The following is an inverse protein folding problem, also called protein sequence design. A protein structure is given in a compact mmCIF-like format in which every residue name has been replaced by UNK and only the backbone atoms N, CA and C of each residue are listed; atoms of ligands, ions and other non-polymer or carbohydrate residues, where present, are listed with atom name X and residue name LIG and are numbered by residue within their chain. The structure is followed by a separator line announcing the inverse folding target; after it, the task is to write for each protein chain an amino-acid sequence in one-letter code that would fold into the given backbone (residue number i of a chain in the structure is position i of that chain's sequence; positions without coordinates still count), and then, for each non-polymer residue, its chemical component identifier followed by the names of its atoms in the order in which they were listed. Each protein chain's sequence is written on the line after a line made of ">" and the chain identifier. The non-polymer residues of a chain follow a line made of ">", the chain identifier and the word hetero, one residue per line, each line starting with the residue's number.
data_IF_286623535855
#
_entry.id   IF_286623535855
#
_cell.length_a   1.000
_cell.length_b   1.000
_cell.length_c   1.000
_cell.angle_alpha   90.00
_cell.angle_beta   90.00
_cell.angle_gamma   90.00
#
_symmetry.space_group_name_H-M   'P 1'
#
loop_
_entity.id
_entity.type
_entity.pdbx_description
1 polymer ?
#
# COMPACT_ATOMS: atom_id res chain seq x y z
N UNK A 1 -13.26 40.32 -27.61
CA UNK A 1 -14.59 39.93 -27.01
C UNK A 1 -14.59 40.74 -25.29
N UNK A 2 -15.59 41.15 -25.06
CA UNK A 2 -15.66 41.51 -23.42
C UNK A 2 -16.74 40.65 -23.07
N UNK A 3 -16.19 39.68 -22.09
CA UNK A 3 -16.77 38.61 -21.35
C UNK A 3 -17.74 39.73 -20.00
N UNK A 4 -18.95 39.68 -20.41
CA UNK A 4 -20.27 39.88 -19.16
C UNK A 4 -19.93 39.19 -18.04
N UNK A 5 -19.70 39.10 -17.05
CA UNK A 5 -19.41 38.44 -15.55
C UNK A 5 -20.85 38.95 -14.99
N UNK A 6 -21.51 38.30 -14.43
CA UNK A 6 -22.28 39.00 -13.04
C UNK A 6 -21.95 38.52 -12.14
N UNK A 7 -21.59 39.26 -10.92
CA UNK A 7 -21.26 39.38 -9.48
C UNK A 7 -22.61 39.41 -8.70
N UNK A 8 -22.59 38.34 -7.49
CA UNK A 8 -23.44 38.38 -7.01
C UNK A 8 -23.30 39.57 -6.11
N UNK A 9 -24.32 40.18 -5.48
CA UNK A 9 -24.63 41.28 -4.23
C UNK A 9 -23.28 41.24 -3.06
N UNK A 10 -22.52 41.75 -2.83
CA UNK A 10 -21.63 41.78 -1.37
C UNK A 10 -22.00 40.93 -0.04
N UNK A 11 -23.46 40.91 0.28
CA UNK A 11 -23.83 39.87 1.09
C UNK A 11 -23.62 38.61 0.81
N UNK A 12 -24.10 38.20 -0.73
CA UNK A 12 -23.98 36.82 -1.46
C UNK A 12 -22.59 36.66 -1.08
N UNK A 13 -21.55 37.43 -1.73
CA UNK A 13 -20.17 37.09 -1.80
C UNK A 13 -19.61 36.39 -0.23
N UNK A 14 -19.92 37.46 0.80
CA UNK A 14 -19.74 36.86 1.87
C UNK A 14 -20.08 35.69 2.45
N UNK A 15 -20.92 35.25 2.49
CA UNK A 15 -21.89 33.94 2.37
C UNK A 15 -20.83 32.65 1.67
N UNK A 16 -20.59 32.88 0.15
CA UNK A 16 -20.09 32.40 -0.45
C UNK A 16 -18.78 32.01 -0.11
N UNK A 17 -17.97 32.99 0.59
CA UNK A 17 -16.77 32.91 0.74
C UNK A 17 -16.54 32.44 1.95
N UNK A 18 -17.30 32.44 3.00
CA UNK A 18 -17.25 31.77 4.35
C UNK A 18 -17.98 30.46 4.07
N UNK A 19 -18.42 29.84 3.12
CA UNK A 19 -19.09 28.71 2.76
C UNK A 19 -17.49 28.13 2.51
N UNK A 20 -17.09 28.22 1.68
CA UNK A 20 -15.45 27.75 0.69
C UNK A 20 -14.51 27.89 1.66
N UNK A 21 -14.74 28.81 2.56
CA UNK A 21 -13.65 28.54 3.69
C UNK A 21 -13.76 27.59 4.75
N UNK A 22 -15.11 27.66 4.68
CA UNK A 22 -15.12 26.16 5.59
C UNK A 22 -15.16 24.99 5.29
N UNK A 23 -15.16 24.67 3.50
CA UNK A 23 -14.96 23.88 2.79
C UNK A 23 -12.98 23.46 2.73
N UNK A 24 -12.68 24.22 2.21
CA UNK A 24 -11.30 24.25 2.69
C UNK A 24 -10.51 23.94 4.21
N UNK A 25 -11.24 24.41 5.13
CA UNK A 25 -10.61 24.14 6.69
C UNK A 25 -10.95 22.68 6.82
N UNK A 26 -12.01 22.29 6.20
CA UNK A 26 -12.16 20.62 6.52
C UNK A 26 -11.29 19.88 5.82
N UNK A 27 -11.04 20.31 4.42
CA UNK A 27 -9.81 19.47 3.22
C UNK A 27 -8.17 19.69 4.32
N UNK A 28 -7.94 20.63 4.82
CA UNK A 28 -6.82 20.97 5.49
C UNK A 28 -6.90 20.17 6.76
N UNK A 29 -8.15 20.31 7.57
CA UNK A 29 -7.99 19.17 8.90
C UNK A 29 -7.98 17.86 8.20
N UNK A 30 -8.40 17.04 7.04
CA UNK A 30 -8.47 15.66 7.08
C UNK A 30 -7.31 15.47 6.05
N UNK A 31 -6.53 16.12 5.53
CA UNK A 31 -5.00 15.94 5.13
C UNK A 31 -4.44 15.61 6.28
N UNK A 32 -4.31 16.97 7.32
CA UNK A 32 -3.65 16.96 8.49
C UNK A 32 -3.57 15.50 9.07
N UNK A 33 -5.14 15.31 9.60
CA UNK A 33 -5.01 13.77 9.91
C UNK A 33 -4.70 12.43 9.38
N UNK A 34 -5.07 12.66 8.83
CA UNK A 34 -4.42 11.23 7.62
C UNK A 34 -2.47 11.49 7.93
N UNK A 35 -2.04 12.52 7.60
CA UNK A 35 -0.37 12.75 7.84
C UNK A 35 -0.13 12.38 8.95
N UNK A 36 -0.55 12.85 10.16
CA UNK A 36 -0.42 12.49 11.81
C UNK A 36 -0.99 11.10 12.08
N UNK A 37 -2.18 10.45 11.48
CA UNK A 37 -2.13 8.72 11.69
C UNK A 37 -1.02 7.94 10.96
N UNK A 38 -0.68 8.28 9.79
CA UNK A 38 0.47 8.03 9.13
C UNK A 38 2.30 7.63 10.11
N UNK A 39 2.33 8.92 10.64
CA UNK A 39 3.35 8.95 11.37
C UNK A 39 3.05 8.88 12.63
N UNK A 40 1.76 8.23 13.46
CA UNK A 40 1.64 7.11 14.28
C UNK A 40 1.35 5.81 14.15
N UNK A 41 1.71 5.96 12.99
CA UNK A 41 1.36 3.90 12.79
C UNK A 41 2.60 3.63 12.27
N UNK A 42 4.16 4.60 11.54
CA UNK A 42 5.37 4.48 11.69
C UNK A 42 5.98 4.40 13.08
N UNK A 43 5.19 5.43 14.11
CA UNK A 43 6.15 5.34 14.87
C UNK A 43 5.33 4.33 16.38
N UNK A 44 4.63 3.66 16.20
CA UNK A 44 3.87 2.30 16.62
C UNK A 44 4.91 1.12 16.09
N UNK A 45 4.68 0.87 15.06
CA UNK A 45 5.12 0.15 14.06
C UNK A 45 6.50 -0.20 14.51
N UNK A 46 7.42 0.91 14.67
CA UNK A 46 9.03 1.06 15.18
C UNK A 46 9.02 0.46 16.58
N UNK A 47 8.22 0.67 17.52
CA UNK A 47 8.18 0.67 19.12
C UNK A 47 7.55 -1.06 19.22
N UNK A 48 6.76 -1.58 18.39
CA UNK A 48 5.83 -3.00 18.44
C UNK A 48 7.41 -3.92 17.59
N UNK A 49 8.19 -3.17 16.90
CA UNK A 49 9.00 -4.12 15.53
C UNK A 49 10.47 -4.27 16.73
N UNK A 50 10.87 -3.31 17.65
CA UNK A 50 11.75 -3.00 18.31
C UNK A 50 11.46 -3.72 19.57
N UNK A 51 10.48 -4.74 19.92
CA UNK A 51 9.58 -5.25 21.29
C UNK A 51 9.81 -3.68 22.53
N UNK A 52 9.48 -2.75 22.24
CA UNK A 52 9.41 -1.31 23.24
C UNK A 52 8.04 -1.55 23.89
N UNK A 53 7.27 -2.02 23.02
CA UNK A 53 5.70 -2.17 23.02
C UNK A 53 5.64 -3.71 22.95
N UNK A 54 5.06 -4.34 23.84
CA UNK A 54 5.12 -5.88 23.68
C UNK A 54 3.47 -6.05 24.07
N UNK A 55 2.49 -6.62 23.39
CA UNK A 55 1.21 -7.91 23.64
C UNK A 55 1.10 -8.28 24.89
N UNK A 56 0.19 -8.39 25.68
CA UNK A 56 0.08 -9.61 26.43
C UNK A 56 -1.37 -10.44 26.18
N UNK A 57 -1.55 -11.79 26.73
CA UNK A 57 -2.23 -12.44 26.49
C UNK A 57 -3.40 -11.63 27.14
N UNK A 58 -4.62 -12.70 26.60
CA UNK A 58 -6.28 -12.36 27.16
C UNK A 58 -5.97 -12.11 28.64
N UNK A 59 -5.67 -13.44 29.58
CA UNK A 59 -4.94 -13.77 30.52
C UNK A 59 -4.02 -13.06 31.37
N UNK A 60 -3.67 -11.54 30.49
CA UNK A 60 -2.57 -10.88 31.42
C UNK A 60 -0.87 -11.33 31.41
N UNK A 61 -0.83 -12.57 31.27
CA UNK A 61 0.81 -13.24 30.75
C UNK A 61 1.04 -12.63 29.47
N UNK A 62 2.77 -12.79 30.22
CA UNK A 62 3.44 -12.37 28.67
C UNK A 62 3.47 -13.74 27.64
N UNK A 63 3.85 -13.28 26.26
CA UNK A 63 4.10 -14.08 25.23
C UNK A 63 5.58 -14.45 25.28
N UNK A 64 5.46 -15.50 24.83
CA UNK A 64 6.93 -16.51 24.59
C UNK A 64 7.41 -15.13 23.89
N UNK A 65 9.54 -15.35 24.15
CA UNK A 65 10.05 -14.63 23.65
C UNK A 65 9.83 -14.81 21.94
N UNK A 66 10.58 -13.63 21.15
CA UNK A 66 10.16 -13.52 19.55
C UNK A 66 11.60 -14.36 19.08
N UNK A 67 11.63 -15.48 18.13
CA UNK A 67 12.52 -15.50 17.41
C UNK A 67 13.07 -14.88 16.03
N UNK A 68 14.07 -14.92 15.48
CA UNK A 68 14.89 -14.90 14.52
C UNK A 68 14.55 -15.61 13.39
N UNK A 69 13.60 -15.31 12.10
CA UNK A 69 13.16 -15.76 10.94
C UNK A 69 13.21 -15.39 10.39
N UNK A 70 14.09 -16.27 9.10
CA UNK A 70 13.96 -15.37 7.26
C UNK A 70 12.65 -15.40 7.16
N UNK A 71 12.26 -14.82 5.82
CA UNK A 71 11.14 -14.20 4.68
C UNK A 71 10.72 -15.57 4.57
N UNK A 72 11.78 -16.21 3.42
CA UNK A 72 11.50 -17.67 2.98
C UNK A 72 11.04 -18.90 3.76
N UNK A 73 11.37 -18.73 5.12
CA UNK A 73 10.86 -19.28 6.37
C UNK A 73 9.72 -19.38 6.55
N UNK A 74 9.07 -18.02 6.32
CA UNK A 74 7.96 -18.05 6.63
C UNK A 74 6.67 -17.34 5.71
N UNK A 75 7.19 -17.84 4.02
CA UNK A 75 6.12 -17.53 2.76
C UNK A 75 7.01 -17.99 1.74
N UNK A 76 6.22 -18.03 0.85
CA UNK A 76 7.75 -18.51 -0.44
C UNK A 76 7.07 -17.58 -1.77
N UNK A 77 8.45 -17.22 -2.40
CA UNK A 77 8.63 -16.02 -3.57
C UNK A 77 8.26 -16.86 -4.62
N UNK A 78 7.56 -15.94 -5.52
CA UNK A 78 7.09 -16.32 -7.34
C UNK A 78 7.37 -15.46 -7.56
N UNK A 79 8.45 -15.64 -8.91
CA UNK A 79 8.48 -14.96 -9.99
C UNK A 79 7.28 -14.48 -10.64
N UNK A 80 7.00 -13.14 -11.26
CA UNK A 80 5.89 -12.73 -12.31
C UNK A 80 6.56 -13.29 -13.29
N UNK A 81 4.84 -13.05 -14.44
CA UNK A 81 5.35 -13.71 -15.63
C UNK A 81 5.43 -12.61 -16.79
N UNK A 82 6.49 -13.40 -17.86
CA UNK A 82 7.49 -12.67 -18.91
C UNK A 82 6.06 -12.60 -20.15
N UNK A 83 6.63 -11.48 -20.66
CA UNK A 83 5.44 -11.32 -22.08
C UNK A 83 6.08 -10.51 -22.58
N UNK A 84 5.90 -10.23 -24.20
CA UNK A 84 6.25 -9.07 -25.05
C UNK A 84 5.13 -8.32 -25.30
N UNK A 85 5.43 -7.27 -25.97
CA UNK A 85 4.55 -6.15 -26.54
C UNK A 85 3.68 -6.79 -27.41
N UNK A 86 3.86 -8.32 -27.83
CA UNK A 86 2.85 -8.73 -29.19
C UNK A 86 2.03 -9.32 -28.24
N UNK A 87 1.84 -9.50 -27.31
CA UNK A 87 0.88 -10.02 -26.16
C UNK A 87 0.39 -9.02 -25.51
N UNK A 88 0.30 -7.76 -25.59
CA UNK A 88 -0.67 -7.23 -25.19
C UNK A 88 -1.33 -6.82 -25.59
N UNK A 89 -3.10 -7.06 -25.23
CA UNK A 89 -4.55 -6.73 -25.44
C UNK A 89 -5.21 -5.64 -24.80
N UNK A 90 -6.43 -5.76 -25.38
CA UNK A 90 -7.15 -4.78 -24.96
C UNK A 90 -7.90 -5.26 -23.70
N UNK A 91 -8.21 -6.52 -23.70
CA UNK A 91 -8.40 -7.97 -22.79
C UNK A 91 -7.88 -8.76 -22.21
N UNK A 92 -8.04 -10.11 -21.67
CA UNK A 92 -7.78 -10.86 -21.26
C UNK A 92 -6.80 -10.94 -20.15
N UNK A 93 -5.86 -11.84 -19.97
CA UNK A 93 -5.07 -11.73 -18.30
C UNK A 93 -4.72 -10.73 -17.73
N UNK A 94 -5.00 -10.39 -16.80
CA UNK A 94 -4.66 -9.09 -15.81
C UNK A 94 -3.38 -8.84 -15.14
N UNK A 95 -2.11 -8.44 -15.64
CA UNK A 95 -0.56 -8.33 -15.43
C UNK A 95 -0.39 -6.89 -14.70
N UNK A 96 -0.01 -7.31 -13.57
CA UNK A 96 0.02 -6.20 -12.42
C UNK A 96 1.68 -5.42 -12.16
N UNK A 97 2.04 -4.79 -12.85
CA UNK A 97 3.07 -4.18 -12.59
C UNK A 97 3.57 -2.93 -11.61
N UNK A 98 4.84 -2.79 -11.31
CA UNK A 98 5.12 -1.46 -10.01
C UNK A 98 3.93 -0.34 -10.41
N UNK A 99 4.15 0.11 -11.60
CA UNK A 99 3.17 1.27 -11.32
C UNK A 99 1.74 0.77 -10.45
N UNK A 100 0.98 -0.39 -10.52
CA UNK A 100 -0.17 -0.89 -9.73
C UNK A 100 -0.09 -0.68 -8.11
N UNK A 101 1.42 -0.77 -7.91
CA UNK A 101 1.51 -0.74 -6.82
C UNK A 101 1.97 0.74 -6.03
N UNK A 102 0.53 1.59 -5.20
CA UNK A 102 0.62 2.39 -4.36
C UNK A 102 0.28 2.47 -3.14
N UNK A 103 1.12 3.38 -2.27
CA UNK A 103 0.60 3.79 -0.58
C UNK A 103 0.40 1.82 0.11
N UNK A 104 1.07 0.87 -0.69
CA UNK A 104 1.29 -0.43 0.25
C UNK A 104 0.02 -1.01 -0.17
N UNK A 105 -0.92 -0.83 -1.31
CA UNK A 105 -1.85 -1.43 -1.63
C UNK A 105 -1.66 -1.56 -3.22
N UNK A 106 -2.77 -2.50 -3.58
CA UNK A 106 -3.14 -2.72 -5.50
C UNK A 106 -3.75 -1.81 -5.79
N UNK A 107 -3.52 -1.34 -7.05
CA UNK A 107 -4.88 0.04 -7.72
C UNK A 107 -4.81 -0.98 -8.77
N UNK A 108 -6.48 -1.42 -8.97
CA UNK A 108 -6.83 -2.27 -10.12
C UNK A 108 -7.92 -1.44 -10.93
N UNK A 109 -8.15 -0.21 -10.84
CA UNK A 109 -8.54 0.85 -11.80
C UNK A 109 -7.81 1.59 -12.60
N UNK A 110 -6.38 1.60 -12.73
CA UNK A 110 -5.78 2.56 -13.84
C UNK A 110 -4.46 1.61 -14.04
N UNK A 111 -3.78 2.38 -15.33
CA UNK A 111 -2.83 1.38 -15.57
C UNK A 111 -2.75 0.03 -15.64
N UNK A 112 -3.98 -0.25 -16.08
CA UNK A 112 -3.95 -2.08 -16.02
C UNK A 112 -3.36 -2.08 -17.81
N UNK A 113 -2.60 -3.54 -17.41
CA UNK A 113 -2.31 -4.37 -18.57
C UNK A 113 -2.89 -5.82 -18.95
N UNK A 114 -3.07 -5.91 -20.03
CA UNK A 114 -3.96 -7.26 -20.44
C UNK A 114 -3.12 -7.52 -21.16
N UNK A 115 -3.29 -9.24 -21.48
CA UNK A 115 -2.03 -10.04 -22.29
C UNK A 115 -2.94 -11.24 -22.54
N UNK A 116 -2.69 -11.44 -23.52
CA UNK A 116 -2.89 -12.85 -24.39
C UNK A 116 -2.25 -14.61 -23.85
N UNK A 117 -2.40 -14.14 -22.70
CA UNK A 117 -1.29 -15.50 -22.02
C UNK A 117 -2.17 -16.26 -20.58
N UNK A 118 -1.98 -17.37 -20.69
CA UNK A 118 -2.28 -18.23 -19.61
C UNK A 118 -1.46 -18.27 -18.32
N UNK A 119 -2.60 -18.09 -17.28
CA UNK A 119 -0.76 -17.90 -15.92
C UNK A 119 -1.41 -19.36 -15.46
N UNK A 120 -0.22 -20.15 -14.91
CA UNK A 120 -0.34 -21.12 -14.44
C UNK A 120 -0.98 -20.55 -12.73
N UNK A 121 -1.76 -21.81 -11.92
CA UNK A 121 -2.09 -21.17 -10.53
C UNK A 121 -1.47 -20.89 -9.40
N UNK A 122 -0.07 -20.99 -9.40
CA UNK A 122 0.63 -20.90 -9.06
C UNK A 122 1.55 -19.44 -8.79
N UNK A 123 1.45 -19.25 -9.77
CA UNK A 123 1.84 -17.45 -10.01
C UNK A 123 0.29 -16.47 -10.07
N UNK A 124 -1.14 -17.32 -10.06
CA UNK A 124 -2.05 -16.68 -9.89
C UNK A 124 -1.99 -15.97 -8.79
N UNK A 125 -2.68 -14.86 -8.38
CA UNK A 125 -2.76 -13.84 -7.37
C UNK A 125 -3.65 -14.46 -6.48
N UNK A 126 -3.12 -14.82 -5.01
CA UNK A 126 -4.65 -15.10 -4.14
C UNK A 126 -4.94 -14.20 -3.42
N UNK A 127 -5.82 -14.01 -2.22
CA UNK A 127 -6.48 -13.34 -1.70
C UNK A 127 -5.27 -13.28 -0.54
N UNK A 128 -4.85 -12.42 0.02
CA UNK A 128 -3.67 -12.02 1.33
C UNK A 128 -1.93 -12.10 0.23
N UNK A 129 -2.22 -12.40 -1.01
CA UNK A 129 -0.62 -12.39 -1.89
C UNK A 129 -0.10 -10.95 -1.31
N UNK A 130 1.13 -10.76 -1.17
CA UNK A 130 1.77 -9.44 -1.16
C UNK A 130 2.47 -9.67 -2.90
N UNK A 131 2.31 -8.27 -3.09
CA UNK A 131 3.25 -8.15 -4.80
C UNK A 131 4.22 -6.75 -4.08
N UNK A 132 5.47 -7.38 -4.69
CA UNK A 132 6.42 -6.82 -4.31
C UNK A 132 7.58 -6.11 -5.85
N UNK A 133 7.94 -5.14 -5.78
CA UNK A 133 8.41 -4.68 -6.68
C UNK A 133 9.64 -5.26 -6.79
N UNK A 134 10.16 -6.14 -7.82
CA UNK A 134 11.77 -6.50 -7.73
C UNK A 134 12.61 -5.71 -8.77
N UNK A 135 12.39 -4.60 -9.46
CA UNK A 135 13.16 -4.08 -10.45
C UNK A 135 12.36 -3.04 -11.07
N UNK A 136 13.16 -1.28 -10.95
CA UNK A 136 12.79 -0.61 -11.51
C UNK A 136 13.69 0.96 -12.21
N UNK A 137 13.52 1.61 -12.57
CA UNK A 137 14.06 2.67 -13.04
C UNK A 137 14.54 3.20 -11.88
N UNK A 138 13.69 3.64 -11.48
CA UNK A 138 14.00 3.88 -9.81
C UNK A 138 14.44 3.37 -8.21
N UNK A 139 15.75 3.55 -7.94
CA UNK A 139 15.87 2.68 -6.94
C UNK A 139 14.89 2.78 -5.75
N UNK A 140 14.42 3.89 -5.46
CA UNK A 140 13.72 4.22 -3.87
C UNK A 140 12.22 3.65 -4.42
N UNK A 141 11.85 3.20 -5.63
CA UNK A 141 10.40 2.30 -6.02
C UNK A 141 10.63 0.66 -6.09
N UNK A 142 12.10 0.26 -5.84
CA UNK A 142 12.24 -1.16 -5.39
C UNK A 142 12.29 -1.80 -4.28
N UNK A 143 11.72 -2.83 -4.13
CA UNK A 143 11.15 -3.41 -2.67
C UNK A 143 9.89 -2.87 -2.31
N UNK A 144 9.27 -2.15 -2.63
CA UNK A 144 7.53 -1.26 -2.61
C UNK A 144 6.91 -2.58 -2.94
N UNK A 145 5.84 -2.77 -2.05
CA UNK A 145 4.92 -3.76 -1.68
C UNK A 145 3.63 -3.11 -1.49
N UNK A 146 2.57 -4.05 -2.14
CA UNK A 146 0.96 -4.12 -1.85
C UNK A 146 0.33 -5.46 -2.05
N UNK A 147 -0.71 -5.30 -1.36
CA UNK A 147 -1.39 -6.50 -0.87
C UNK A 147 -2.65 -6.51 -1.35
N UNK A 148 -2.76 -8.17 -2.33
CA UNK A 148 -4.15 -8.26 -3.01
C UNK A 148 -5.15 -8.62 -2.30
N UNK A 149 -5.92 -7.93 -2.03
CA UNK A 149 -7.28 -8.36 -1.28
C UNK A 149 -8.65 -9.07 -1.81
N UNK A 150 -8.66 -9.76 -3.33
CA UNK A 150 -9.05 -10.31 -3.86
C UNK A 150 -10.86 -9.56 -4.49
N UNK A 151 -9.80 -8.48 -4.81
CA UNK A 151 -11.16 -7.28 -5.66
C UNK A 151 -11.19 -7.35 -6.82
N UNK A 152 -11.00 -8.58 -7.71
CA UNK A 152 -11.12 -9.06 -9.18
C UNK A 152 -11.78 -10.07 -9.53
N UNK A 153 -12.36 -10.23 -10.08
CA UNK A 153 -13.19 -11.44 -10.32
C UNK A 153 -12.67 -12.33 -11.41
N UNK A 154 -11.72 -11.92 -11.97
CA UNK A 154 -11.09 -13.22 -13.23
C UNK A 154 -9.81 -13.14 -12.56
N UNK A 155 -8.94 -14.67 -13.06
CA UNK A 155 -7.30 -14.63 -12.65
C UNK A 155 -6.32 -13.55 -13.06
N UNK A 156 -5.95 -13.25 -12.51
CA UNK A 156 -4.48 -11.91 -12.29
C UNK A 156 -2.85 -12.30 -11.78
N UNK A 157 -2.27 -12.16 -12.55
CA UNK A 157 -0.73 -12.04 -12.21
C UNK A 157 -0.24 -10.75 -11.96
N UNK A 158 1.51 -11.21 -11.96
CA UNK A 158 2.47 -10.11 -11.78
C UNK A 158 3.28 -9.89 -13.14
N UNK A 159 3.86 -8.87 -12.87
CA UNK A 159 4.98 -9.07 -14.46
C UNK A 159 5.83 -9.06 -13.67
N UNK A 160 7.30 -9.93 -14.66
CA UNK A 160 8.30 -10.27 -14.60
C UNK A 160 9.26 -9.40 -13.67
N UNK A 161 9.09 -7.90 -13.75
CA UNK A 161 9.72 -7.32 -12.56
C UNK A 161 8.83 -6.78 -11.36
N UNK A 162 8.16 -7.70 -10.78
CA UNK A 162 7.72 -7.84 -9.73
C UNK A 162 7.89 -9.75 -9.17
N UNK A 163 7.48 -9.61 -8.02
CA UNK A 163 7.06 -11.00 -7.27
C UNK A 163 5.76 -10.78 -6.49
N UNK A 164 5.26 -12.58 -6.39
CA UNK A 164 3.88 -12.05 -5.28
C UNK A 164 5.14 -13.12 -4.50
N UNK A 165 4.82 -12.64 -2.86
CA UNK A 165 5.19 -13.59 -1.98
C UNK A 165 3.77 -13.56 -0.91
N UNK A 166 3.83 -14.93 -0.94
CA UNK A 166 2.85 -15.62 -0.78
C UNK A 166 2.94 -16.29 1.06
N UNK A 167 2.30 -16.20 2.28
CA UNK A 167 2.57 -16.11 3.40
C UNK A 167 1.24 -16.35 4.15
N UNK A 168 1.03 -17.12 5.12
CA UNK A 168 -0.17 -17.17 6.25
C UNK A 168 0.48 -16.24 7.34
N UNK A 169 1.46 -15.94 7.19
CA UNK A 169 2.21 -14.74 8.72
C UNK A 169 1.24 -13.37 8.42
N UNK A 170 0.29 -13.39 9.17
CA UNK A 170 -0.42 -11.84 9.36
C UNK A 170 0.36 -10.56 9.16
N UNK A 171 1.56 -10.98 10.08
CA UNK A 171 2.78 -9.72 10.29
C UNK A 171 3.71 -9.08 8.90
N UNK A 172 3.36 -10.29 8.05
CA UNK A 172 4.45 -9.85 6.13
C UNK A 172 4.20 -8.68 5.90
N UNK A 173 2.81 -8.39 5.47
CA UNK A 173 2.49 -6.84 5.02
C UNK A 173 3.29 -5.94 5.65
N UNK A 174 3.45 -5.70 7.22
CA UNK A 174 4.07 -4.77 8.48
C UNK A 174 5.56 -4.93 7.95
N UNK A 175 6.05 -6.17 8.54
CA UNK A 175 7.09 -6.38 8.11
C UNK A 175 8.03 -5.51 6.85
N UNK A 176 7.46 -5.64 5.79
CA UNK A 176 7.94 -5.46 4.79
C UNK A 176 7.72 -3.33 4.15
N UNK A 177 6.99 -2.90 5.39
CA UNK A 177 6.81 -1.74 5.65
C UNK A 177 8.13 -1.03 6.91
N UNK A 178 8.97 -1.83 7.54
CA UNK A 178 9.58 -1.42 8.63
C UNK A 178 10.59 -0.75 8.12
N UNK A 179 11.67 -0.17 8.88
CA UNK A 179 13.08 0.60 8.96
C UNK A 179 13.76 -0.80 9.01
N UNK A 180 13.56 -1.69 9.20
CA UNK A 180 14.64 -2.87 9.31
C UNK A 180 14.47 -3.21 7.40
N UNK A 181 13.48 -3.48 7.31
CA UNK A 181 13.58 -3.76 5.79
C UNK A 181 13.71 -2.84 4.47
N UNK A 182 13.60 -1.68 4.98
CA UNK A 182 14.10 -0.43 4.20
C UNK A 182 15.79 -0.16 3.79
N UNK A 183 15.86 -0.77 4.83
CA UNK A 183 17.93 -0.57 5.72
C UNK A 183 18.44 -1.35 4.47
N UNK A 184 17.90 -2.86 4.59
CA UNK A 184 18.34 -4.10 4.15
C UNK A 184 17.99 -4.14 2.33
N UNK A 185 16.92 -3.20 2.31
CA UNK A 185 17.04 -2.68 0.53
C UNK A 185 17.97 -1.91 0.15
N UNK A 186 18.46 -1.52 1.40
CA UNK A 186 19.55 -0.11 0.97
C UNK A 186 20.88 -0.35 0.60
N UNK A 187 20.89 -1.80 1.69
CA UNK A 187 22.28 -2.62 1.17
C UNK A 187 22.36 -3.64 0.21
N UNK A 188 21.16 -4.64 0.02
CA UNK A 188 20.96 -5.00 -0.90
C UNK A 188 21.13 -4.18 -2.61
N UNK A 189 20.65 -3.10 -2.84
CA UNK A 189 20.85 -2.40 -3.65
C UNK A 189 22.40 -1.28 -4.42
N UNK A 190 23.34 -1.06 -2.91
CA UNK A 190 24.19 -0.37 -2.93
C UNK A 190 25.25 -0.76 -3.83
N UNK A 191 25.15 -2.20 -3.79
CA UNK A 191 26.53 -2.61 -4.90
C UNK A 191 26.53 -2.97 -6.25
N UNK A 192 24.80 -2.42 -6.61
CA UNK A 192 24.70 -2.87 -8.17
C UNK A 192 24.08 -1.55 -9.05
N UNK A 193 24.70 -2.04 -10.34
CA UNK A 193 24.50 -0.81 -10.93
C UNK A 193 23.15 -1.19 -11.78
N UNK A 194 22.16 -2.14 -11.40
CA UNK A 194 20.97 -2.18 -11.78
C UNK A 194 20.48 -2.56 -10.68
N UNK A 195 19.19 -1.95 -10.70
CA UNK A 195 17.86 -2.08 -9.60
C UNK A 195 17.21 -2.82 -9.77
N UNK A 196 17.78 -4.19 -8.98
CA UNK A 196 17.08 -5.15 -9.18
C UNK A 196 17.33 -6.17 -8.11
N UNK A 197 16.12 -7.07 -6.80
CA UNK A 197 16.56 -8.16 -6.40
C UNK A 197 15.85 -9.40 -6.88
N UNK A 198 16.86 -10.37 -6.13
CA UNK A 198 16.48 -11.16 -6.33
C UNK A 198 15.47 -11.62 -5.33
N UNK A 199 14.44 -13.14 -5.50
CA UNK A 199 13.73 -13.61 -4.46
C UNK A 199 14.68 -14.38 -3.74
N UNK A 200 15.73 -14.89 -3.91
CA UNK A 200 16.65 -15.63 -2.89
C UNK A 200 17.39 -14.89 -2.03
N UNK A 201 17.70 -13.49 -2.11
CA UNK A 201 18.19 -12.17 -1.13
C UNK A 201 17.11 -12.01 -0.19
N UNK A 202 15.93 -11.60 -0.88
CA UNK A 202 14.84 -11.14 0.13
C UNK A 202 14.36 -12.55 1.18
N UNK A 203 13.99 -13.53 0.66
CA UNK A 203 14.39 -14.65 1.11
C UNK A 203 15.14 -14.92 2.61
N UNK A 204 16.46 -14.59 2.23
CA UNK A 204 17.42 -14.33 3.57
C UNK A 204 17.09 -13.56 4.15
N UNK A 205 16.60 -12.52 4.16
CA UNK A 205 16.30 -11.17 5.11
C UNK A 205 16.02 -11.88 6.47
N UNK A 206 15.69 -11.36 7.88
CA UNK A 206 16.01 -11.96 8.88
C UNK A 206 15.36 -10.99 9.57
N UNK A 207 14.50 -11.24 10.44
CA UNK A 207 13.64 -10.78 11.30
C UNK A 207 13.02 -11.13 12.93
N UNK A 208 13.51 -10.32 13.40
CA UNK A 208 12.58 -11.12 14.97
C UNK A 208 10.98 -10.68 15.11
N UNK A 209 9.83 -12.16 15.14
CA UNK A 209 8.87 -12.34 15.04
C UNK A 209 8.75 -13.03 16.31
N UNK A 210 7.35 -12.59 16.87
CA UNK A 210 6.61 -13.64 17.27
C UNK A 210 6.36 -15.33 17.16
N UNK A 211 6.47 -15.63 18.10
CA UNK A 211 6.27 -17.10 17.90
C UNK A 211 4.79 -17.88 17.84
N UNK A 212 4.35 -17.13 18.82
CA UNK A 212 2.46 -16.92 19.32
C UNK A 212 1.87 -16.43 18.28
N UNK A 213 1.21 -17.34 17.57
CA UNK A 213 -0.10 -16.84 16.39
C UNK A 213 -0.76 -15.90 17.12
N UNK A 214 -1.12 -16.39 18.25
CA UNK A 214 -2.25 -15.04 19.37
C UNK A 214 -1.27 -13.63 18.95
N UNK A 215 -0.30 -13.85 19.71
CA UNK A 215 0.66 -12.60 19.60
C UNK A 215 0.28 -11.92 17.89
N UNK A 216 1.10 -12.48 17.29
CA UNK A 216 0.75 -12.65 15.42
C UNK A 216 -0.46 -11.77 15.28
N UNK A 217 -1.91 -12.17 15.95
CA UNK A 217 -2.52 -11.91 15.23
C UNK A 217 -3.83 -10.69 16.33
N UNK A 218 -2.80 -10.48 17.21
CA UNK A 218 -2.95 -9.14 18.07
C UNK A 218 -2.50 -8.24 17.96
N UNK A 219 -1.41 -8.05 17.30
CA UNK A 219 -0.26 -6.98 16.63
C UNK A 219 -1.38 -6.99 15.13
N UNK A 220 -0.96 -7.39 14.09
CA UNK A 220 -1.85 -7.47 13.04
C UNK A 220 -2.90 -7.01 12.67
N UNK A 221 -3.95 -7.14 13.90
CA UNK A 221 -5.32 -7.02 14.36
C UNK A 221 -5.02 -4.88 14.79
N UNK A 222 -4.16 -4.64 15.35
CA UNK A 222 -4.48 -3.48 16.19
C UNK A 222 -3.74 -2.36 14.69
N UNK A 223 -2.39 -2.95 14.08
CA UNK A 223 -1.83 -2.11 13.21
C UNK A 223 -3.03 -2.09 11.92
N UNK A 224 -4.30 -2.84 11.58
CA UNK A 224 -4.53 -2.77 10.52
C UNK A 224 -6.13 -2.04 11.58
N UNK A 225 -6.25 -1.93 12.36
CA UNK A 225 -7.52 -0.74 12.97
C UNK A 225 -6.95 0.49 12.55
N UNK A 226 -5.67 0.69 12.19
CA UNK A 226 -4.87 2.38 12.52
C UNK A 226 -5.23 2.09 10.52
N UNK A 227 -4.72 1.41 10.04
CA UNK A 227 -4.73 1.15 8.42
C UNK A 227 -6.53 1.53 8.10
N UNK A 228 -7.37 1.05 8.93
CA UNK A 228 -8.71 1.08 8.65
C UNK A 228 -9.19 2.73 8.81
N UNK A 229 -8.44 3.16 9.94
CA UNK A 229 -9.26 4.42 10.09
C UNK A 229 -8.05 5.76 8.85
N UNK A 230 -6.97 4.95 8.74
CA UNK A 230 -6.12 6.18 7.53
C UNK A 230 -6.78 6.18 6.23
N UNK A 231 -7.73 4.67 6.14
CA UNK A 231 -8.33 4.71 4.59
C UNK A 231 -9.50 5.55 4.78
N UNK A 232 -10.05 5.52 6.17
CA UNK A 232 -11.69 6.14 6.47
C UNK A 232 -11.23 7.84 5.97
N UNK A 233 -10.16 8.06 6.41
CA UNK A 233 -9.91 9.71 6.60
C UNK A 233 -9.61 9.98 4.83
N UNK A 234 -8.71 8.87 4.82
CA UNK A 234 -8.14 9.30 3.13
C UNK A 234 -9.62 9.34 2.11
N UNK A 235 -10.74 8.25 2.45
CA UNK A 235 -11.45 8.65 1.68
C UNK A 235 -12.05 9.56 1.54
N UNK A 236 -12.42 10.84 2.90
CA UNK A 236 -13.48 11.73 2.95
C UNK A 236 -12.68 12.80 2.72
N UNK A 237 -11.67 12.37 1.88
CA UNK A 237 -10.69 14.07 1.99
C UNK A 237 -10.65 13.98 0.30
N UNK A 238 -10.28 12.52 -0.13
CA UNK A 238 -10.92 12.37 -1.11
C UNK A 238 -12.36 13.12 -1.86
N UNK A 239 -13.51 12.75 -1.35
CA UNK A 239 -15.19 12.80 -1.03
C UNK A 239 -15.04 14.60 -1.10
N UNK A 240 -13.77 14.84 0.24
CA UNK A 240 -14.22 16.92 0.37
C UNK A 240 -13.74 17.35 -0.88
N UNK A 241 -12.64 16.69 -1.88
CA UNK A 241 -12.16 17.98 -2.61
C UNK A 241 -12.84 17.63 -4.03
N UNK A 242 -13.77 16.25 -4.04
CA UNK A 242 -14.54 16.04 -5.17
C UNK A 242 -15.73 17.05 -4.81
N UNK A 243 -16.36 17.16 -3.69
CA UNK A 243 -17.37 18.34 -3.27
C UNK A 243 -16.80 19.32 -3.77
N UNK A 244 -15.81 19.69 -3.44
CA UNK A 244 -14.96 21.59 -3.20
C UNK A 244 -15.21 22.05 -4.80
N UNK A 245 -14.96 21.22 -5.81
CA UNK A 245 -14.75 20.66 -7.39
C UNK A 245 -15.87 20.76 -8.08
N UNK A 246 -17.37 20.32 -7.89
CA UNK A 246 -18.46 20.12 -7.93
C UNK A 246 -19.00 21.59 -7.72
N UNK A 247 -19.31 21.79 -6.42
CA UNK A 247 -19.53 23.67 -6.24
C UNK A 247 -19.11 24.41 -6.68
N UNK A 248 -17.21 24.63 -7.10
CA UNK A 248 -16.80 25.62 -7.72
C UNK A 248 -17.74 25.24 -9.43
N UNK A 249 -17.61 24.57 -10.21
CA UNK A 249 -18.34 24.38 -11.39
C UNK A 249 -19.76 24.76 -11.14
N UNK A 250 -20.62 24.34 -10.11
CA UNK A 250 -21.49 24.72 -10.20
C UNK A 250 -21.89 25.93 -9.52
N UNK A 251 -21.46 26.66 -9.16
CA UNK A 251 -21.57 28.12 -8.71
C UNK A 251 -21.04 29.24 -9.93
N UNK A 252 -19.73 28.90 -10.05
CA UNK A 252 -19.23 29.58 -11.23
C UNK A 252 -19.00 29.34 -12.69
N UNK A 253 -19.76 28.64 -13.30
CA UNK A 253 -20.55 28.47 -14.95
C UNK A 253 -21.50 29.29 -15.15
#
# INVERSE_FOLDING_TARGET
>A
KKFKTIFPLKPEQQKIAAFLTAVDTKIEQLSKKQELLGEYKKGLMQQIFSQVIRFKADDGCDFPDWEEKKLGGIGSFYRGHTYNSTNVKNNGLLVLRSSNIKNDKLVLDKDLQFVDKICSDKISLRTDDIVICMANGSKHLVGKSGVYYGDYDNKLTVGAFCSIFRTDNKLSKYILQTVQYKRYLHILLAGTNINNLKNSELAELKFNLPVSINEQTKIANFLSSIDSKIEQVSKQLVESKQFKKALLQQMFV
#
